data_IF_055873367097
#
_entry.id   IF_055873367097
#
_cell.length_a   1.000
_cell.length_b   1.000
_cell.length_c   1.000
_cell.angle_alpha   90.00
_cell.angle_beta   90.00
_cell.angle_gamma   90.00
#
_symmetry.space_group_name_H-M   'P 1'
#
loop_
_entity.id
_entity.type
_entity.pdbx_description
1 polymer ?
#
# COMPACT_ATOMS: atom_id res chain seq x y z
N UNK A 1 15.56 5.39 -11.66
CA UNK A 1 15.13 4.27 -12.20
C UNK A 1 15.21 3.17 -11.08
N UNK A 2 13.96 2.94 -10.39
CA UNK A 2 14.11 2.13 -10.09
C UNK A 2 13.42 0.55 -11.21
N UNK A 3 13.88 -0.55 -10.69
CA UNK A 3 13.40 -1.40 -11.62
C UNK A 3 13.41 -2.81 -10.89
N UNK A 4 12.21 -3.55 -11.40
CA UNK A 4 12.02 -5.02 -10.64
C UNK A 4 12.67 -5.92 -11.20
N UNK A 5 13.62 -6.55 -10.51
CA UNK A 5 14.20 -8.20 -10.57
C UNK A 5 14.26 -8.43 -9.38
N UNK A 6 13.16 -9.65 -9.03
CA UNK A 6 13.93 -10.77 -7.71
C UNK A 6 14.69 -10.21 -6.70
N UNK A 7 13.62 -9.29 -5.79
CA UNK A 7 13.73 -9.56 -4.48
C UNK A 7 13.02 -10.24 -3.56
N UNK A 8 13.84 -10.90 -2.18
CA UNK A 8 13.25 -11.31 -1.90
C UNK A 8 11.78 -11.06 -1.19
N UNK A 9 10.62 -11.96 -1.88
CA UNK A 9 8.91 -11.83 -1.71
C UNK A 9 8.45 -12.00 -0.36
N UNK A 10 8.82 -11.20 0.79
CA UNK A 10 8.06 -11.68 1.99
C UNK A 10 6.83 -11.66 1.64
N UNK A 11 5.95 -12.86 1.53
CA UNK A 11 4.11 -13.33 1.57
C UNK A 11 4.15 -13.20 2.72
N UNK A 12 3.22 -11.87 3.35
CA UNK A 12 2.40 -11.67 4.50
C UNK A 12 1.36 -12.52 4.21
N UNK A 13 1.45 -13.79 4.66
CA UNK A 13 0.17 -14.58 5.20
C UNK A 13 -0.60 -14.16 6.25
N UNK A 14 -1.72 -13.98 6.27
CA UNK A 14 -2.81 -13.91 7.26
C UNK A 14 -2.96 -15.41 7.86
N UNK A 15 -2.47 -15.96 8.64
CA UNK A 15 -3.09 -17.30 9.12
C UNK A 15 -4.27 -16.80 9.98
N UNK A 16 -5.79 -17.43 10.46
CA UNK A 16 -6.40 -16.75 11.45
C UNK A 16 -6.41 -17.99 12.32
N UNK A 17 -6.16 -17.14 13.89
CA UNK A 17 -6.73 -17.76 14.83
C UNK A 17 -7.98 -17.06 15.15
N UNK A 18 -8.56 -18.26 16.48
CA UNK A 18 -9.93 -18.21 16.53
C UNK A 18 -10.28 -17.11 17.17
N UNK A 19 -11.77 -16.76 17.25
CA UNK A 19 -12.77 -15.59 18.31
C UNK A 19 -12.21 -15.61 19.43
N UNK A 20 -12.12 -14.16 19.70
CA UNK A 20 -12.90 -13.08 20.53
C UNK A 20 -12.27 -11.64 20.55
N UNK A 21 -13.22 -11.12 20.48
CA UNK A 21 -12.77 -9.13 20.92
C UNK A 21 -14.22 -8.99 22.05
N UNK A 22 -13.66 -8.44 22.92
CA UNK A 22 -15.00 -7.90 23.94
C UNK A 22 -14.85 -6.23 23.47
N UNK A 23 -16.16 -5.81 22.70
CA UNK A 23 -17.20 -4.73 23.61
C UNK A 23 -16.21 -3.41 23.19
N UNK A 24 -16.90 -2.37 22.23
CA UNK A 24 -16.97 -1.13 22.19
C UNK A 24 -18.67 -1.21 21.40
N UNK A 25 -19.55 -0.99 22.32
CA UNK A 25 -21.01 -1.09 21.43
C UNK A 25 -20.98 0.98 20.72
N UNK A 26 -21.53 0.48 19.24
CA UNK A 26 -22.91 1.16 18.53
C UNK A 26 -22.90 2.54 19.12
N UNK A 27 -23.23 3.37 18.20
CA UNK A 27 -24.56 3.61 17.43
C UNK A 27 -23.95 4.12 16.08
N UNK A 28 -24.41 4.56 15.03
CA UNK A 28 -25.80 4.16 14.50
C UNK A 28 -25.99 4.05 12.87
N UNK A 29 -27.16 3.44 13.12
CA UNK A 29 -28.26 2.70 11.33
C UNK A 29 -27.40 2.25 10.65
N UNK A 30 -27.63 0.45 10.95
CA UNK A 30 -28.04 -0.36 9.70
C UNK A 30 -28.31 0.27 8.41
N UNK A 31 -27.50 -0.23 7.18
CA UNK A 31 -27.99 -0.23 6.16
C UNK A 31 -27.66 -1.70 5.90
N UNK A 32 -28.10 -2.85 5.61
CA UNK A 32 -28.59 -4.16 5.72
C UNK A 32 -27.55 -4.51 4.18
N UNK A 33 -26.52 -4.87 4.47
CA UNK A 33 -25.95 -5.64 3.61
C UNK A 33 -26.57 -6.99 3.12
N UNK A 34 -27.68 -7.57 2.60
CA UNK A 34 -28.17 -8.57 2.08
C UNK A 34 -26.43 -9.43 1.58
N UNK A 35 -26.68 -10.45 2.61
CA UNK A 35 -26.34 -12.02 2.49
C UNK A 35 -24.73 -12.01 1.26
N UNK A 36 -23.52 -12.58 2.05
CA UNK A 36 -22.63 -13.88 2.07
C UNK A 36 -21.34 -12.68 0.89
N UNK A 37 -20.55 -12.74 1.21
CA UNK A 37 -19.47 -13.09 0.93
C UNK A 37 -18.26 -14.00 1.62
N UNK A 38 -17.90 -15.25 1.49
CA UNK A 38 -17.60 -16.47 1.52
C UNK A 38 -16.79 -16.18 0.28
N UNK A 39 -15.76 -15.46 0.54
CA UNK A 39 -14.29 -15.90 -0.55
C UNK A 39 -13.28 -15.43 -0.47
N UNK A 40 -12.56 -16.59 -1.24
CA UNK A 40 -10.94 -16.14 -0.76
C UNK A 40 -10.72 -15.28 -0.96
N UNK A 41 -9.85 -14.16 -0.46
CA UNK A 41 -9.53 -13.07 -0.72
C UNK A 41 -7.98 -13.14 -1.43
N UNK A 42 -8.49 -12.68 -2.77
CA UNK A 42 -7.61 -12.77 -4.15
C UNK A 42 -7.05 -11.18 -4.14
N UNK A 43 -5.71 -10.83 -4.67
CA UNK A 43 -5.51 -9.52 -5.31
C UNK A 43 -6.09 -9.47 -6.19
N UNK A 44 -6.85 -8.42 -6.65
CA UNK A 44 -7.41 -8.13 -8.12
C UNK A 44 -6.66 -8.04 -9.01
N UNK A 45 -6.94 -7.97 -10.03
CA UNK A 45 -5.76 -8.13 -11.07
C UNK A 45 -6.13 -6.15 -11.56
N UNK A 46 -5.97 -5.46 -10.52
CA UNK A 46 -5.84 -3.82 -10.75
C UNK A 46 -4.89 -2.67 -10.61
N UNK A 47 -4.40 -2.31 -11.91
CA UNK A 47 -3.15 -1.63 -11.38
C UNK A 47 -2.97 -0.27 -11.31
N UNK A 48 -2.58 0.09 -10.02
CA UNK A 48 -2.63 2.02 -10.02
C UNK A 48 -1.39 2.38 -9.53
N UNK A 49 -1.18 3.49 -10.64
CA UNK A 49 0.16 4.54 -10.93
C UNK A 49 -0.98 5.99 -10.68
N UNK A 50 -0.08 6.55 -9.89
CA UNK A 50 -0.75 8.11 -9.68
C UNK A 50 0.42 9.17 -10.76
N UNK A 51 0.17 10.31 -10.92
CA UNK A 51 0.78 11.46 -11.63
C UNK A 51 0.05 12.47 -11.23
N UNK A 52 0.71 13.93 -11.56
CA UNK A 52 -0.18 15.03 -11.45
C UNK A 52 -1.35 15.22 -12.10
N UNK A 53 -1.54 14.93 -13.55
CA UNK A 53 -2.63 14.90 -14.31
C UNK A 53 -2.62 13.61 -15.21
N UNK A 54 -3.31 13.49 -16.29
CA UNK A 54 -3.45 12.56 -17.27
C UNK A 54 -2.79 12.65 -18.41
N UNK A 55 -1.33 13.61 -18.55
CA UNK A 55 -0.47 13.93 -19.28
C UNK A 55 0.86 13.59 -18.34
N UNK A 56 1.10 12.23 -19.05
CA UNK A 56 2.33 11.74 -18.91
C UNK A 56 3.57 12.65 -20.23
N UNK A 57 4.72 12.93 -19.34
CA UNK A 57 6.25 13.11 -20.23
C UNK A 57 6.57 11.45 -20.89
N UNK A 58 7.58 12.11 -22.04
CA UNK A 58 7.84 10.67 -22.97
C UNK A 58 8.65 9.79 -22.01
N UNK A 59 9.06 9.89 -21.41
CA UNK A 59 9.52 9.43 -20.00
C UNK A 59 8.72 8.23 -19.10
N UNK A 60 7.95 8.89 -18.41
CA UNK A 60 6.64 8.61 -17.53
C UNK A 60 5.88 7.60 -18.46
N UNK A 61 5.73 8.14 -19.71
CA UNK A 61 4.73 7.19 -20.29
C UNK A 61 5.64 5.62 -20.81
N UNK A 62 7.04 6.00 -20.96
CA UNK A 62 7.01 4.44 -21.32
C UNK A 62 7.66 3.57 -19.72
N UNK A 63 7.47 4.13 -18.84
CA UNK A 63 7.65 3.30 -18.03
C UNK A 63 5.80 3.03 -17.09
N UNK A 64 4.70 3.40 -17.59
CA UNK A 64 3.68 3.60 -17.84
C UNK A 64 3.25 2.02 -18.57
N UNK A 65 3.72 2.52 -19.75
CA UNK A 65 3.20 1.19 -20.59
C UNK A 65 3.63 -0.30 -20.01
N UNK A 66 5.07 -0.09 -19.84
CA UNK A 66 5.19 -1.54 -19.32
C UNK A 66 4.67 -2.58 -18.55
N UNK A 67 4.04 -1.60 -17.83
CA UNK A 67 2.25 -2.70 -16.82
C UNK A 67 1.51 -2.59 -17.81
N UNK A 68 0.68 -2.16 -18.70
CA UNK A 68 -0.02 -2.43 -19.78
C UNK A 68 0.05 -3.55 -20.79
N UNK A 69 1.75 -3.18 -20.90
CA UNK A 69 2.22 -4.59 -21.93
C UNK A 69 2.68 -5.59 -21.21
N UNK A 70 2.79 -6.04 -20.15
CA UNK A 70 2.97 -7.67 -19.45
C UNK A 70 1.95 -8.12 -18.84
N UNK A 71 0.37 -7.07 -18.87
CA UNK A 71 -0.22 -7.16 -18.06
C UNK A 71 -2.08 -7.02 -18.73
N UNK A 72 -1.75 -7.50 -20.29
CA UNK A 72 -3.34 -6.82 -20.86
C UNK A 72 -4.38 -7.37 -20.28
N UNK A 73 -4.47 -8.39 -19.45
CA UNK A 73 -5.99 -9.21 -18.78
C UNK A 73 -6.51 -7.80 -17.53
N UNK A 74 -5.16 -6.63 -16.48
CA UNK A 74 -5.52 -6.36 -16.13
C UNK A 74 -5.59 -4.56 -16.43
N UNK A 75 -6.99 -4.32 -15.32
CA UNK A 75 -7.14 -2.79 -15.32
C UNK A 75 -6.04 -2.16 -15.38
N UNK A 76 -5.60 -0.95 -15.91
CA UNK A 76 -4.40 -0.44 -15.80
C UNK A 76 -4.90 1.26 -15.23
N UNK A 77 -4.63 1.73 -14.37
CA UNK A 77 -5.33 2.95 -14.16
C UNK A 77 -4.33 4.11 -13.42
N UNK A 78 -4.13 5.07 -14.30
CA UNK A 78 -3.83 6.29 -14.13
C UNK A 78 -4.33 7.22 -13.16
N UNK A 79 -3.87 7.10 -11.84
CA UNK A 79 -5.08 8.55 -11.35
C UNK A 79 -4.55 10.16 -11.28
N UNK A 80 -5.32 10.94 -11.55
CA UNK A 80 -4.43 12.44 -11.25
C UNK A 80 -4.57 12.77 -9.91
N UNK A 81 -4.08 13.72 -9.54
CA UNK A 81 -3.91 15.03 -8.35
C UNK A 81 -5.84 14.75 -8.20
N UNK A 82 -6.80 15.61 -8.82
CA UNK A 82 -8.06 15.46 -8.40
C UNK A 82 -8.99 14.32 -8.29
N UNK A 83 -8.66 13.60 -8.96
CA UNK A 83 -9.30 11.94 -8.74
C UNK A 83 -8.45 11.04 -7.53
N UNK A 84 -7.76 11.39 -7.06
CA UNK A 84 -6.55 10.98 -5.61
C UNK A 84 -7.57 11.79 -4.85
N UNK A 85 -7.48 13.10 -4.56
CA UNK A 85 -8.25 13.77 -4.17
C UNK A 85 -9.49 13.23 -3.34
N UNK A 86 -10.15 13.14 -4.41
CA UNK A 86 -11.57 12.63 -4.34
C UNK A 86 -11.87 11.57 -4.01
N UNK A 87 -10.87 10.58 -4.14
CA UNK A 87 -11.06 9.02 -3.74
C UNK A 87 -10.44 9.17 -1.77
N UNK A 88 -9.82 10.16 -1.31
CA UNK A 88 -9.26 10.24 0.10
C UNK A 88 -10.54 10.96 0.82
N UNK A 89 -11.29 12.25 0.07
CA UNK A 89 -13.05 12.39 0.46
C UNK A 89 -13.48 11.26 0.61
N UNK A 90 -14.03 10.79 0.05
CA UNK A 90 -15.00 9.91 0.20
C UNK A 90 -14.72 8.89 1.24
N UNK A 91 -13.37 8.30 0.84
CA UNK A 91 -13.11 6.96 1.61
C UNK A 91 -12.49 6.58 2.98
N UNK A 92 -11.79 7.95 3.21
CA UNK A 92 -11.25 8.63 4.70
C UNK A 92 -11.49 9.76 4.75
N UNK A 93 -13.29 10.27 5.22
CA UNK A 93 -13.39 11.88 5.32
C UNK A 93 -13.01 11.59 6.79
N UNK A 94 -12.68 10.64 7.52
CA UNK A 94 -12.60 10.84 8.97
C UNK A 94 -10.93 10.46 9.72
N UNK A 95 -10.41 10.05 8.40
CA UNK A 95 -8.73 10.04 9.43
C UNK A 95 -7.62 10.53 8.16
N UNK A 96 -7.39 10.58 6.81
CA UNK A 96 -6.86 11.59 6.00
C UNK A 96 -7.13 12.50 5.52
N UNK A 97 -8.19 12.67 5.30
CA UNK A 97 -8.94 14.05 4.85
C UNK A 97 -8.74 15.62 6.17
N UNK A 98 -8.69 14.88 6.81
CA UNK A 98 -8.54 16.24 8.14
C UNK A 98 -7.53 17.09 8.06
N UNK A 99 -6.16 15.86 7.41
CA UNK A 99 -5.08 16.45 7.63
C UNK A 99 -4.62 16.47 6.11
N UNK A 100 -5.29 16.49 5.19
CA UNK A 100 -4.45 15.80 4.07
C UNK A 100 -3.76 17.68 2.91
N UNK A 101 -4.63 18.61 3.64
CA UNK A 101 -4.25 19.64 3.07
C UNK A 101 -2.48 20.24 3.34
N UNK A 102 -2.18 19.30 4.99
CA UNK A 102 -1.48 19.69 5.73
C UNK A 102 -0.28 19.03 5.28
N UNK A 103 -0.62 17.74 4.36
CA UNK A 103 0.59 16.66 3.87
C UNK A 103 1.61 17.55 2.22
N UNK A 104 2.63 17.34 2.22
CA UNK A 104 3.32 17.43 1.11
C UNK A 104 2.83 16.98 -0.09
N UNK A 105 2.97 17.25 -1.37
CA UNK A 105 2.54 16.39 -2.39
C UNK A 105 3.04 15.28 -2.61
N UNK A 106 5.08 14.37 -1.88
CA UNK A 106 4.83 13.32 -1.62
C UNK A 106 3.91 12.72 -0.41
N UNK A 107 4.01 13.08 0.58
CA UNK A 107 3.40 12.34 1.61
C UNK A 107 1.94 12.40 1.04
N UNK A 108 1.03 13.28 0.36
CA UNK A 108 -0.27 12.41 -0.47
C UNK A 108 -0.43 11.51 -1.33
N UNK A 109 0.73 11.29 -1.68
CA UNK A 109 1.54 10.23 -2.64
C UNK A 109 1.41 9.12 -1.78
N UNK A 110 1.88 8.84 -0.89
CA UNK A 110 2.52 7.67 -0.27
C UNK A 110 1.03 6.99 0.45
N UNK A 111 0.75 8.40 1.04
CA UNK A 111 -1.36 8.38 1.63
C UNK A 111 -1.99 7.77 0.98
N UNK A 112 -2.09 8.33 -0.25
CA UNK A 112 -3.19 7.11 -1.64
C UNK A 112 -2.75 6.35 -2.13
N UNK A 113 -1.39 5.42 -2.12
CA UNK A 113 -1.12 4.50 -2.43
C UNK A 113 -1.61 3.08 -1.32
N UNK A 114 -1.89 3.57 0.14
CA UNK A 114 -2.37 2.62 0.71
C UNK A 114 -4.09 2.72 0.88
N UNK A 115 -4.09 3.99 0.54
CA UNK A 115 -5.45 4.18 0.39
C UNK A 115 -6.39 3.45 -0.33
N UNK A 116 -5.65 3.55 -2.02
CA UNK A 116 -6.16 3.01 -2.84
C UNK A 116 -6.41 1.51 -3.03
N UNK A 117 -5.17 0.99 -2.35
CA UNK A 117 -5.14 -0.44 -1.97
C UNK A 117 -5.98 -1.26 -1.39
N UNK A 118 -6.16 -0.18 0.36
CA UNK A 118 -7.44 -0.68 0.73
C UNK A 118 -8.75 -0.72 0.09
N UNK A 119 -9.08 0.57 -0.25
CA UNK A 119 -10.47 0.47 -1.14
C UNK A 119 -10.59 -0.44 -1.45
N UNK A 120 -9.28 -0.89 -3.10
CA UNK A 120 -10.10 -1.59 -4.03
C UNK A 120 -9.09 -2.47 -4.37
N UNK A 121 -8.32 -2.61 -3.68
CA UNK A 121 -7.30 -3.85 -3.32
C UNK A 121 -6.52 -3.53 -4.41
N UNK A 122 -5.45 -4.99 -5.59
CA UNK A 122 -4.53 -4.75 -6.84
C UNK A 122 -3.39 -4.27 -6.34
N UNK A 123 -2.47 -3.86 -7.43
CA UNK A 123 -1.25 -3.49 -7.19
C UNK A 123 -0.58 -2.20 -7.34
N UNK A 124 -0.33 -1.49 -6.66
CA UNK A 124 0.68 -0.14 -6.79
C UNK A 124 1.97 -0.25 -7.06
N UNK A 125 2.24 0.76 -7.95
CA UNK A 125 3.38 0.83 -8.50
C UNK A 125 3.76 2.86 -8.48
N UNK A 126 5.02 3.29 -7.67
CA UNK A 126 5.02 4.54 -8.48
C UNK A 126 5.23 4.70 -9.75
N UNK A 127 5.20 5.58 -10.46
CA UNK A 127 5.33 6.07 -12.08
C UNK A 127 6.73 5.73 -12.92
N UNK A 128 7.49 5.71 -11.62
CA UNK A 128 9.02 5.84 -12.40
C UNK A 128 9.51 3.72 -12.44
N UNK A 129 8.85 3.28 -11.83
CA UNK A 129 8.79 1.60 -11.82
C UNK A 129 8.19 1.20 -13.06
N UNK A 130 9.37 0.18 -13.41
CA UNK A 130 8.92 -0.20 -15.27
C UNK A 130 8.49 -1.82 -14.22
N UNK A 131 7.43 -2.09 -15.49
CA UNK A 131 7.38 -3.82 -14.99
C UNK A 131 8.34 -4.84 -16.05
N UNK A 132 8.62 -5.46 -15.44
CA UNK A 132 10.04 -6.75 -16.15
C UNK A 132 9.28 -7.62 -16.74
N UNK A 133 8.40 -7.79 -15.53
CA UNK A 133 7.77 -9.28 -16.16
C UNK A 133 6.45 -9.09 -15.41
N UNK A 134 5.24 -10.11 -16.28
CA UNK A 134 4.09 -10.22 -15.82
C UNK A 134 3.37 -10.57 -14.33
N UNK A 135 2.92 -10.25 -14.16
CA UNK A 135 2.21 -10.22 -12.63
C UNK A 135 1.87 -12.02 -12.33
N UNK A 136 1.41 -12.31 -13.14
CA UNK A 136 0.98 -13.88 -13.67
C UNK A 136 2.10 -14.99 -13.45
N UNK A 137 3.67 -14.20 -13.16
CA UNK A 137 4.87 -15.02 -13.39
C UNK A 137 5.03 -15.14 -11.61
N UNK A 138 4.48 -14.66 -10.60
CA UNK A 138 4.34 -14.33 -9.53
C UNK A 138 4.32 -16.01 -8.97
N UNK A 139 3.19 -16.85 -9.53
CA UNK A 139 2.84 -17.61 -9.00
C UNK A 139 2.34 -17.75 -7.20
N UNK A 140 1.39 -16.83 -7.07
CA UNK A 140 1.23 -16.72 -5.69
C UNK A 140 0.32 -17.67 -5.01
N UNK A 141 0.54 -18.14 -3.57
CA UNK A 141 -0.55 -19.17 -3.44
C UNK A 141 -1.81 -17.98 -3.74
N UNK A 142 -3.29 -19.07 -3.39
CA UNK A 142 -4.58 -18.67 -4.07
C UNK A 142 -5.19 -17.77 -2.78
N UNK A 143 -4.75 -18.01 -1.18
CA UNK A 143 -5.29 -17.15 0.03
C UNK A 143 -3.77 -16.19 0.68
N UNK A 144 -2.90 -15.33 -0.98
CA UNK A 144 -2.00 -14.34 -0.61
C UNK A 144 -3.11 -12.86 -0.37
N UNK A 145 -3.18 -12.49 0.99
CA UNK A 145 -3.92 -11.17 1.02
C UNK A 145 -2.98 -10.07 0.74
N UNK A 146 -1.84 -9.77 0.74
CA UNK A 146 -0.75 -8.97 0.53
C UNK A 146 0.92 -9.39 0.60
N UNK A 147 1.41 -8.55 -0.48
CA UNK A 147 2.54 -8.88 -0.99
C UNK A 147 3.94 -7.58 -0.66
N UNK A 148 4.37 -7.75 0.06
CA UNK A 148 5.60 -6.59 0.39
C UNK A 148 7.10 -7.32 -0.28
N UNK A 149 7.96 -6.16 -0.54
CA UNK A 149 8.98 -6.36 -0.90
C UNK A 149 9.96 -5.68 0.31
N UNK A 150 11.41 -6.38 0.69
CA UNK A 150 12.31 -5.58 0.93
C UNK A 150 13.29 -4.52 0.35
N UNK A 151 13.27 -3.19 0.78
CA UNK A 151 13.89 -2.26 0.19
C UNK A 151 15.07 -2.37 -0.37
N UNK A 152 16.27 -2.81 0.58
CA UNK A 152 17.43 -3.38 0.02
C UNK A 152 17.18 -5.68 -0.30
N UNK A 153 16.62 -5.95 -0.62
CA UNK A 153 15.95 -7.04 -0.43
C UNK A 153 16.67 -8.17 0.24
N UNK A 154 16.81 -7.51 1.73
CA UNK A 154 17.88 -8.59 2.97
C UNK A 154 17.73 -7.53 4.19
N UNK A 155 17.87 -7.90 5.48
CA UNK A 155 18.12 -7.34 6.49
C UNK A 155 19.44 -6.73 6.08
N UNK A 156 19.18 -5.13 7.49
CA UNK A 156 21.04 -4.57 7.15
C UNK A 156 20.82 -4.75 8.85
N UNK A 157 22.25 -4.70 9.20
CA UNK A 157 22.55 -4.21 10.22
C UNK A 157 22.50 -2.63 10.81
N UNK A 158 22.68 -2.36 11.63
CA UNK A 158 22.27 -0.96 12.16
C UNK A 158 23.35 -0.02 11.46
N UNK A 159 24.67 -0.47 11.33
CA UNK A 159 25.68 0.42 10.69
C UNK A 159 25.21 0.71 9.00
N UNK A 160 25.17 -0.55 8.20
CA UNK A 160 24.35 -0.77 6.97
C UNK A 160 23.54 0.28 6.54
N UNK A 161 22.29 0.09 7.54
CA UNK A 161 21.16 0.95 7.36
C UNK A 161 21.50 2.49 7.13
N UNK A 162 21.72 2.65 8.61
CA UNK A 162 22.60 4.11 8.71
C UNK A 162 23.19 4.35 7.28
N UNK A 163 24.64 3.79 6.48
CA UNK A 163 24.91 4.26 5.78
C UNK A 163 23.94 4.32 4.43
N UNK A 164 22.53 3.11 4.62
CA UNK A 164 22.09 3.18 3.53
C UNK A 164 20.95 4.73 3.53
N UNK A 165 20.86 5.38 4.55
CA UNK A 165 19.94 6.56 5.44
C UNK A 165 18.48 5.53 5.55
N UNK A 166 18.28 4.61 5.56
CA UNK A 166 17.14 3.98 5.97
C UNK A 166 16.42 4.05 7.18
N UNK A 167 15.23 4.06 7.56
CA UNK A 167 14.40 4.50 8.54
C UNK A 167 14.57 3.52 9.26
N UNK A 168 14.68 2.07 8.87
CA UNK A 168 14.41 0.63 9.43
C UNK A 168 15.51 -0.47 9.07
N UNK A 169 15.93 -0.95 10.12
CA UNK A 169 16.86 -2.46 9.04
C UNK A 169 16.11 -2.98 8.22
N UNK A 170 15.30 -3.26 8.75
CA UNK A 170 14.37 -4.56 7.89
C UNK A 170 13.03 -3.46 7.18
N UNK A 171 13.22 -2.96 6.57
CA UNK A 171 12.79 -1.65 5.53
C UNK A 171 11.96 -2.59 4.31
N UNK A 172 10.68 -2.39 4.62
CA UNK A 172 9.98 -2.71 3.46
C UNK A 172 9.85 -1.88 2.29
N UNK A 173 9.72 -1.99 0.87
CA UNK A 173 9.60 -1.10 0.01
C UNK A 173 7.45 -0.46 0.01
N UNK A 174 7.92 0.20 -0.51
CA UNK A 174 6.17 0.95 -0.68
C UNK A 174 6.10 1.88 -1.99
N UNK A 175 7.45 1.88 -2.99
CA UNK A 175 6.81 1.93 -3.98
C UNK A 175 6.42 1.14 -5.05
N UNK A 176 6.52 -0.36 -4.32
CA UNK A 176 5.48 -1.34 -5.32
C UNK A 176 5.12 -2.30 -4.20
N UNK A 177 3.47 -2.46 -3.88
CA UNK A 177 3.43 -3.20 -3.55
C UNK A 177 2.16 -3.92 -3.59
N UNK A 178 1.29 -5.23 -3.44
CA UNK A 178 -0.19 -5.24 -3.96
C UNK A 178 -0.84 -6.25 -2.43
N UNK A 179 -2.03 -5.94 -2.47
CA UNK A 179 -2.93 -6.40 -1.49
C UNK A 179 -4.48 -6.79 -1.76
N UNK A 180 -5.16 -7.46 -1.37
CA UNK A 180 -6.46 -7.41 -1.16
C UNK A 180 -7.40 -6.55 -0.46
N UNK A 181 -8.09 -6.10 -1.21
CA UNK A 181 -8.78 -4.96 -0.22
C UNK A 181 -9.26 -5.06 1.08
N UNK A 182 -9.03 -3.83 1.64
CA UNK A 182 -9.89 -4.00 3.06
C UNK A 182 -8.64 -4.62 4.29
N UNK A 183 -7.22 -5.17 3.85
CA UNK A 183 -6.08 -5.60 4.56
C UNK A 183 -5.82 -4.21 5.76
N UNK A 184 -5.69 -5.26 6.98
CA UNK A 184 -5.57 -4.04 8.38
C UNK A 184 -4.72 -3.64 7.84
N UNK A 185 -3.25 -4.30 7.24
CA UNK A 185 -1.96 -3.26 7.56
C UNK A 185 -1.96 -2.19 7.07
N UNK A 186 -3.00 -1.72 6.02
CA UNK A 186 -3.11 -0.79 4.90
C UNK A 186 -4.06 0.04 6.16
N UNK A 187 -4.77 -0.04 6.51
CA UNK A 187 -5.70 0.78 7.84
C UNK A 187 -4.81 1.23 8.44
N UNK A 188 -4.18 0.25 9.21
CA UNK A 188 -3.41 0.70 10.35
C UNK A 188 -1.99 2.15 9.79
N UNK A 189 -1.58 1.61 8.57
CA UNK A 189 -0.75 2.81 7.75
C UNK A 189 -1.88 3.84 7.68
N UNK A 190 -2.86 4.21 7.51
CA UNK A 190 -3.67 5.31 7.56
C UNK A 190 -3.78 6.06 8.87
N UNK A 191 -4.17 5.30 9.72
CA UNK A 191 -4.35 5.47 11.46
C UNK A 191 -2.67 6.21 11.74
N UNK A 192 -1.65 5.66 11.74
CA UNK A 192 -0.65 5.73 11.73
C UNK A 192 0.51 7.43 11.44
N UNK A 193 -0.34 7.71 9.80
CA UNK A 193 -0.20 8.69 9.74
C UNK A 193 -0.89 10.04 9.90
N UNK A 194 -1.92 9.70 10.18
CA UNK A 194 -2.84 10.62 11.15
C UNK A 194 -2.27 10.95 12.78
N UNK A 195 -1.94 9.75 13.83
CA UNK A 195 -1.12 9.82 14.49
C UNK A 195 0.45 10.57 14.44
N UNK A 196 1.34 10.29 13.64
CA UNK A 196 2.15 11.04 13.48
C UNK A 196 2.47 12.55 13.01
N UNK A 197 0.93 12.62 12.16
CA UNK A 197 0.98 14.14 11.84
C UNK A 197 0.44 15.20 12.91
N UNK A 198 -0.77 14.42 13.91
CA UNK A 198 -0.53 15.27 15.50
C UNK A 198 0.14 15.02 16.20
N UNK A 199 1.77 14.30 15.95
CA UNK A 199 2.87 14.21 16.86
C UNK A 199 3.77 15.16 16.16
N UNK A 200 3.38 15.84 14.95
CA UNK A 200 4.40 17.00 14.04
C UNK A 200 5.52 16.30 13.55
N UNK A 201 5.79 14.88 13.12
CA UNK A 201 6.95 14.36 12.79
C UNK A 201 7.13 14.82 11.37
N UNK A 202 8.11 15.59 11.04
CA UNK A 202 8.79 16.35 10.18
C UNK A 202 9.34 15.19 9.06
N UNK A 203 9.75 14.39 9.36
CA UNK A 203 10.48 13.13 8.07
C UNK A 203 9.32 12.74 7.43
N UNK A 204 9.43 13.24 6.09
CA UNK A 204 8.60 12.93 5.42
C UNK A 204 8.57 10.87 5.23
N UNK A 205 9.83 10.03 5.75
CA UNK A 205 10.06 8.67 5.96
C UNK A 205 9.63 8.45 6.69
N UNK A 206 9.09 8.99 7.74
CA UNK A 206 8.84 8.63 8.58
C UNK A 206 7.30 8.97 9.12
N UNK A 207 6.98 10.27 8.34
CA UNK A 207 5.21 10.51 8.52
C UNK A 207 5.06 9.80 7.92
N UNK A 208 4.76 9.47 6.27
CA UNK A 208 3.94 8.79 5.64
C UNK A 208 4.66 7.73 4.76
N UNK A 209 5.91 7.86 4.78
CA UNK A 209 6.77 6.84 3.82
C UNK A 209 7.03 5.80 4.21
N UNK A 210 8.33 4.89 4.07
CA UNK A 210 8.34 3.59 4.38
C UNK A 210 8.77 3.11 5.83
N UNK A 211 9.11 4.00 6.53
CA UNK A 211 8.94 3.42 8.01
C UNK A 211 8.02 3.29 8.39
N UNK A 212 6.73 4.44 8.17
CA UNK A 212 5.51 4.05 8.69
C UNK A 212 4.37 3.05 7.97
N UNK A 213 5.26 2.58 6.73
CA UNK A 213 4.61 1.37 6.12
C UNK A 213 5.61 0.55 6.93
N UNK A 214 6.46 -0.10 7.08
CA UNK A 214 7.52 -1.16 7.71
C UNK A 214 6.79 -1.42 8.84
N UNK A 215 6.47 -0.15 9.93
CA UNK A 215 6.02 -0.42 11.05
C UNK A 215 4.86 -0.92 11.51
N UNK A 216 3.72 -1.13 10.40
CA UNK A 216 2.49 -1.09 10.18
C UNK A 216 2.60 -2.82 9.45
N UNK A 217 3.38 -3.42 8.92
CA UNK A 217 3.63 -4.76 8.62
C UNK A 217 4.25 -5.63 10.08
N UNK A 218 5.24 -5.12 9.96
CA UNK A 218 5.97 -5.64 11.49
C UNK A 218 5.08 -5.79 12.57
N UNK A 219 4.17 -5.00 13.21
CA UNK A 219 3.49 -5.08 13.99
C UNK A 219 2.18 -5.94 13.65
N UNK A 220 1.55 -6.12 12.44
CA UNK A 220 0.83 -7.01 11.88
C UNK A 220 1.46 -8.32 12.01
N UNK A 221 2.65 -8.81 11.77
CA UNK A 221 3.20 -9.85 11.91
C UNK A 221 3.85 -10.45 13.18
N UNK A 222 4.01 -9.35 13.96
CA UNK A 222 3.92 -9.77 15.51
C UNK A 222 2.51 -10.40 16.19
N UNK A 223 1.55 -9.39 15.59
CA UNK A 223 0.65 -10.33 16.48
C UNK A 223 -0.18 -11.64 15.65
N UNK A 224 0.56 -12.08 14.81
CA UNK A 224 0.29 -13.28 13.83
C UNK A 224 0.92 -14.23 14.43
N UNK A 225 2.08 -14.29 15.56
CA UNK A 225 2.60 -15.37 16.45
C UNK A 225 2.56 -15.64 17.69
N UNK A 226 2.06 -17.17 17.57
CA UNK A 226 1.19 -17.34 18.90
C UNK A 226 2.08 -17.31 20.15
#
# INVERSE_FOLDING_TARGET
MRSWPLFLLALVRAQRPGHKCPSLLQTSRLVRSRQGHVGPAHIPCLIHQTWKTHRLDSTSRDWFATWSDKNPSCEHKLWNDTEVAALVQSTSPDVIWPIWQGLLPVERADAFRYLVLWAHGGYYADIDVSCLVPISEMQLPNDTDMIVGYETGRHLTEGERDSVHFSRTDQFEQWFFASAPRNPVLLRCLELIRQKFGWRIESTEELTGPATFTDAVHEFLLTQTP
#
